data_IF_741035858955
#
_entry.id   IF_741035858955
#
_cell.length_a   1.000
_cell.length_b   1.000
_cell.length_c   1.000
_cell.angle_alpha   90.00
_cell.angle_beta   90.00
_cell.angle_gamma   90.00
#
_symmetry.space_group_name_H-M   'P 1'
#
loop_
_entity.id
_entity.type
_entity.pdbx_description
1 polymer ?
#
# COMPACT_ATOMS: atom_id res chain seq x y z
N UNK A 1 -27.44 -42.27 42.71
CA UNK A 1 -26.97 -42.58 41.59
C UNK A 1 -25.24 -42.88 41.70
N UNK A 2 -24.64 -43.52 42.31
CA UNK A 2 -24.63 -44.91 42.10
C UNK A 2 -23.83 -45.09 40.61
N UNK A 3 -22.62 -45.58 40.75
CA UNK A 3 -22.22 -47.05 40.84
C UNK A 3 -21.96 -46.91 38.98
N UNK A 4 -20.94 -47.07 38.55
CA UNK A 4 -20.03 -48.12 38.48
C UNK A 4 -19.65 -48.57 36.66
N UNK A 5 -18.49 -49.15 36.64
CA UNK A 5 -17.86 -50.45 37.16
C UNK A 5 -16.83 -50.28 35.72
N UNK A 6 -15.50 -50.33 35.92
CA UNK A 6 -14.51 -51.26 36.20
C UNK A 6 -14.64 -52.17 35.15
N UNK A 7 -13.23 -51.95 34.58
CA UNK A 7 -12.42 -53.48 34.45
C UNK A 7 -11.33 -52.63 33.48
N UNK A 8 -9.98 -52.37 34.07
CA UNK A 8 -9.26 -53.01 35.14
C UNK A 8 -7.56 -52.80 34.40
N UNK A 9 -7.03 -51.69 35.97
CA UNK A 9 -6.22 -52.28 36.86
C UNK A 9 -5.28 -53.98 36.68
N UNK A 10 -4.27 -53.68 36.34
CA UNK A 10 -2.87 -54.22 37.39
C UNK A 10 -2.16 -53.88 37.23
N UNK A 11 -0.72 -52.95 37.53
CA UNK A 11 -0.68 -53.71 38.98
C UNK A 11 1.19 -52.97 38.64
N UNK A 12 1.75 -51.96 39.39
CA UNK A 12 2.05 -52.07 40.53
C UNK A 12 3.49 -51.48 41.19
N UNK A 13 3.66 -51.21 42.43
CA UNK A 13 5.10 -50.99 42.80
C UNK A 13 6.09 -49.51 41.97
N UNK A 14 5.72 -48.75 43.16
CA UNK A 14 5.83 -47.98 44.32
C UNK A 14 6.96 -49.34 45.64
N UNK A 15 8.10 -49.41 44.86
CA UNK A 15 8.31 -49.85 46.13
C UNK A 15 10.15 -49.63 45.62
N UNK A 16 11.11 -48.68 46.39
CA UNK A 16 12.02 -48.91 47.69
C UNK A 16 13.23 -49.69 46.86
N UNK A 17 14.21 -49.17 46.84
CA UNK A 17 15.92 -49.95 47.23
C UNK A 17 16.13 -48.65 46.56
N UNK A 18 16.50 -47.80 48.15
CA UNK A 18 17.60 -47.74 48.79
C UNK A 18 18.92 -47.50 47.84
N UNK A 19 19.51 -46.46 48.43
CA UNK A 19 21.00 -46.14 48.39
C UNK A 19 21.25 -47.44 48.10
N UNK A 20 22.30 -47.80 46.76
CA UNK A 20 23.32 -48.96 47.25
C UNK A 20 24.24 -48.92 47.66
N UNK A 21 24.03 -48.79 48.71
CA UNK A 21 25.22 -49.08 49.95
C UNK A 21 25.99 -50.26 49.33
N UNK A 22 27.06 -49.98 48.55
CA UNK A 22 28.37 -50.63 48.10
C UNK A 22 29.10 -51.70 49.39
N UNK A 23 28.16 -51.92 50.22
CA UNK A 23 28.81 -52.74 51.08
C UNK A 23 28.69 -54.59 50.18
N UNK A 24 29.96 -54.58 49.07
CA UNK A 24 30.63 -55.06 48.89
C UNK A 24 31.88 -55.36 49.91
N UNK A 25 31.49 -56.17 50.84
CA UNK A 25 32.53 -56.90 51.33
C UNK A 25 33.78 -56.81 51.16
N UNK A 26 34.98 -56.38 52.40
CA UNK A 26 35.87 -56.68 52.13
C UNK A 26 36.91 -57.69 51.64
N UNK A 27 36.86 -57.80 50.42
CA UNK A 27 38.38 -58.62 49.98
C UNK A 27 39.87 -57.86 50.90
N UNK A 28 39.57 -58.05 51.90
CA UNK A 28 40.94 -57.91 52.78
C UNK A 28 41.35 -59.44 52.20
N UNK A 29 42.32 -59.73 50.91
CA UNK A 29 43.38 -60.64 51.20
C UNK A 29 44.15 -60.87 52.16
N UNK A 30 44.12 -61.31 52.46
CA UNK A 30 45.55 -61.48 54.02
C UNK A 30 46.49 -61.94 52.90
N UNK A 31 47.75 -60.88 53.29
CA UNK A 31 48.78 -61.06 51.82
C UNK A 31 50.47 -61.91 52.67
N UNK A 32 49.45 -63.14 53.57
CA UNK A 32 50.39 -63.84 54.04
C UNK A 32 49.41 -65.62 53.74
N UNK A 33 49.97 -66.03 52.72
CA UNK A 33 50.39 -67.25 52.04
C UNK A 33 49.40 -67.69 50.79
N UNK A 34 49.61 -66.89 50.04
CA UNK A 34 49.06 -67.04 48.40
C UNK A 34 50.03 -67.51 47.47
N UNK A 35 49.81 -68.60 46.93
CA UNK A 35 51.19 -69.00 45.78
C UNK A 35 51.03 -67.58 44.55
N UNK A 36 52.09 -67.68 43.92
CA UNK A 36 52.57 -66.95 42.76
C UNK A 36 50.91 -66.68 41.76
N UNK A 37 50.70 -68.04 41.81
CA UNK A 37 49.68 -68.13 41.06
C UNK A 37 48.48 -67.24 41.15
N UNK A 38 47.63 -67.39 42.54
CA UNK A 38 46.44 -66.97 42.93
C UNK A 38 46.94 -65.00 42.56
N UNK A 39 47.82 -65.05 43.18
CA UNK A 39 48.22 -62.85 42.80
C UNK A 39 48.13 -62.89 41.35
N UNK A 40 48.41 -63.68 40.50
CA UNK A 40 48.03 -63.83 38.84
C UNK A 40 46.94 -63.74 38.27
N UNK A 41 46.43 -64.46 38.84
CA UNK A 41 44.43 -64.76 38.29
C UNK A 41 43.82 -63.37 39.13
N UNK A 42 44.06 -62.89 40.33
CA UNK A 42 43.46 -61.40 40.52
C UNK A 42 44.24 -60.38 39.93
N UNK A 43 45.28 -60.36 39.69
CA UNK A 43 45.94 -59.03 38.94
C UNK A 43 45.36 -59.32 37.00
N UNK A 44 45.19 -60.29 36.23
CA UNK A 44 44.41 -61.01 35.33
C UNK A 44 43.04 -60.39 35.61
N UNK A 45 42.01 -60.16 36.45
CA UNK A 45 40.95 -60.01 36.94
C UNK A 45 40.97 -58.62 36.98
N UNK A 46 41.53 -57.77 37.44
CA UNK A 46 41.41 -56.57 37.25
C UNK A 46 41.66 -55.59 35.96
N UNK A 47 42.46 -56.10 35.68
CA UNK A 47 43.11 -55.93 34.18
C UNK A 47 41.98 -56.20 33.32
N UNK A 48 41.21 -57.00 32.98
CA UNK A 48 40.06 -57.40 32.22
C UNK A 48 38.78 -56.93 32.76
N UNK A 49 38.59 -56.43 33.48
CA UNK A 49 37.81 -55.35 34.22
C UNK A 49 37.78 -53.95 33.71
N UNK A 50 39.11 -53.28 34.07
CA UNK A 50 39.39 -51.90 33.53
C UNK A 50 39.27 -52.36 31.80
N UNK A 51 39.53 -53.14 31.28
CA UNK A 51 39.27 -52.96 29.79
C UNK A 51 37.56 -53.78 29.06
N UNK A 52 37.08 -53.98 29.74
CA UNK A 52 35.80 -54.42 29.42
C UNK A 52 34.89 -52.78 29.90
N UNK A 53 35.58 -52.31 30.77
CA UNK A 53 34.66 -50.84 31.06
C UNK A 53 35.05 -49.93 30.18
N UNK A 54 36.41 -49.82 29.97
CA UNK A 54 36.90 -49.05 28.47
C UNK A 54 36.35 -49.06 27.18
N UNK A 55 36.33 -50.72 27.10
CA UNK A 55 35.27 -50.82 25.76
C UNK A 55 33.77 -50.77 25.99
N UNK A 56 33.36 -50.34 26.71
CA UNK A 56 31.78 -50.48 27.17
C UNK A 56 31.81 -48.65 26.46
N UNK A 57 32.72 -48.04 27.48
CA UNK A 57 32.84 -46.73 27.29
C UNK A 57 32.60 -46.09 25.94
N UNK A 58 33.94 -46.61 25.31
CA UNK A 58 34.12 -46.63 23.72
C UNK A 58 32.93 -46.45 23.21
N UNK A 59 32.18 -47.55 23.45
CA UNK A 59 31.16 -48.60 22.43
C UNK A 59 29.62 -47.41 22.59
N UNK A 60 29.33 -46.89 23.95
CA UNK A 60 28.60 -45.86 24.15
C UNK A 60 29.33 -44.39 23.68
N UNK A 61 30.48 -43.97 23.46
CA UNK A 61 30.63 -42.90 23.36
C UNK A 61 30.42 -43.11 21.37
N UNK A 62 30.76 -44.13 20.71
CA UNK A 62 30.64 -44.34 19.54
C UNK A 62 29.23 -44.07 19.10
N UNK A 63 28.31 -44.74 19.87
CA UNK A 63 27.15 -44.53 19.90
C UNK A 63 26.05 -42.91 19.59
N UNK A 64 26.72 -42.41 21.00
CA UNK A 64 26.23 -40.99 21.23
C UNK A 64 26.79 -40.09 19.76
N UNK A 65 27.98 -40.06 19.27
CA UNK A 65 28.60 -39.40 18.20
C UNK A 65 27.75 -40.34 16.85
N UNK A 66 27.16 -41.17 16.66
CA UNK A 66 26.28 -41.49 15.75
C UNK A 66 25.37 -40.46 16.03
N UNK A 67 24.53 -40.45 16.69
CA UNK A 67 23.63 -39.87 17.50
C UNK A 67 23.24 -37.96 17.16
N UNK A 68 25.08 -37.79 16.95
CA UNK A 68 24.88 -36.37 16.95
C UNK A 68 24.86 -36.04 15.52
N UNK A 69 25.86 -36.76 14.83
CA UNK A 69 26.03 -36.81 13.45
C UNK A 69 24.76 -36.96 12.41
N UNK A 70 24.06 -37.82 12.79
CA UNK A 70 22.62 -37.62 12.55
C UNK A 70 21.58 -36.59 12.65
N UNK A 71 21.25 -35.72 13.67
CA UNK A 71 21.05 -34.81 14.05
C UNK A 71 22.00 -33.56 12.96
N UNK A 72 22.84 -33.60 12.96
CA UNK A 72 24.11 -32.54 12.31
C UNK A 72 23.14 -32.46 10.58
N UNK A 73 23.64 -33.70 10.21
CA UNK A 73 22.75 -33.87 9.37
C UNK A 73 21.17 -33.80 8.90
N UNK A 74 20.57 -33.95 9.81
CA UNK A 74 19.44 -33.37 9.32
C UNK A 74 18.63 -31.58 9.75
N UNK A 75 19.83 -31.07 10.80
CA UNK A 75 19.83 -29.60 10.26
C UNK A 75 20.48 -29.21 9.43
N UNK A 76 21.42 -30.07 8.61
CA UNK A 76 22.09 -29.46 7.90
C UNK A 76 21.05 -29.65 6.15
N UNK A 77 20.35 -30.17 6.29
CA UNK A 77 19.47 -30.60 5.16
C UNK A 77 18.14 -29.63 5.52
N UNK A 78 17.86 -29.32 6.63
CA UNK A 78 16.88 -28.13 7.25
C UNK A 78 17.77 -26.98 6.65
N UNK A 79 18.58 -26.58 6.87
CA UNK A 79 19.25 -25.34 6.38
C UNK A 79 19.11 -25.22 4.68
N UNK A 80 19.64 -26.74 3.86
CA UNK A 80 19.84 -26.37 2.61
C UNK A 80 17.97 -25.97 1.99
N UNK A 81 16.97 -26.08 2.60
CA UNK A 81 15.81 -26.62 2.46
C UNK A 81 15.48 -24.88 2.69
N UNK A 82 15.69 -24.38 4.19
CA UNK A 82 15.47 -23.11 4.28
C UNK A 82 16.11 -21.88 2.90
N UNK A 83 17.14 -22.54 2.98
CA UNK A 83 18.19 -21.55 1.62
C UNK A 83 17.36 -21.45 0.46
N UNK A 84 16.85 -22.94 -0.22
CA UNK A 84 15.91 -23.08 -1.46
C UNK A 84 14.59 -21.95 -1.23
N UNK A 85 14.34 -21.98 0.03
CA UNK A 85 12.72 -20.91 0.02
C UNK A 85 13.17 -19.81 0.12
N UNK A 86 14.17 -18.81 0.48
CA UNK A 86 14.43 -17.93 0.33
C UNK A 86 14.97 -17.35 -0.89
N UNK A 87 15.21 -18.73 -1.60
CA UNK A 87 15.77 -17.94 -2.96
C UNK A 87 14.60 -17.91 -3.81
N UNK A 88 12.95 -18.97 -3.47
CA UNK A 88 12.21 -19.12 -3.66
C UNK A 88 11.38 -17.55 -3.76
N UNK A 89 11.54 -16.98 -2.44
CA UNK A 89 10.90 -15.48 -1.93
C UNK A 89 11.49 -14.73 -2.85
N UNK A 90 12.66 -14.33 -2.70
CA UNK A 90 13.56 -13.42 -3.67
C UNK A 90 12.77 -13.47 -4.75
N UNK A 91 12.81 -14.50 -5.85
CA UNK A 91 12.78 -14.50 -7.31
C UNK A 91 11.31 -14.26 -7.30
N UNK A 92 10.08 -14.47 -6.41
CA UNK A 92 8.82 -13.48 -5.93
C UNK A 92 8.71 -12.13 -5.88
N UNK A 93 9.50 -11.82 -4.67
CA UNK A 93 9.58 -10.08 -4.30
C UNK A 93 10.29 -9.42 -6.03
N UNK A 94 10.86 -10.19 -6.34
CA UNK A 94 11.54 -9.32 -8.09
C UNK A 94 10.34 -9.29 -8.87
N UNK A 95 9.48 -10.44 -9.04
CA UNK A 95 8.06 -9.97 -9.83
C UNK A 95 7.88 -9.27 -9.61
N UNK A 96 6.82 -9.52 -8.53
CA UNK A 96 6.17 -8.30 -7.64
C UNK A 96 6.28 -6.77 -7.78
N UNK A 97 8.28 -6.41 -7.57
CA UNK A 97 8.14 -5.40 -7.86
C UNK A 97 8.53 -4.90 -9.00
N UNK A 98 8.73 -5.38 -10.00
CA UNK A 98 8.66 -5.65 -11.67
C UNK A 98 6.98 -5.27 -11.64
N UNK A 99 5.68 -5.56 -11.35
CA UNK A 99 4.93 -5.79 -11.75
C UNK A 99 4.06 -4.45 -11.13
N UNK A 100 4.68 -4.13 -10.62
CA UNK A 100 4.62 -2.77 -9.34
C UNK A 100 4.99 -1.70 -10.45
N UNK A 101 6.20 -1.53 -10.75
CA UNK A 101 6.97 -0.51 -11.53
C UNK A 101 5.78 -0.54 -12.80
N UNK A 102 5.81 -1.26 -13.54
CA UNK A 102 4.85 -1.57 -14.35
C UNK A 102 3.40 -0.66 -14.64
N UNK A 103 2.47 -1.04 -13.38
CA UNK A 103 1.54 -0.56 -12.51
C UNK A 103 1.75 1.04 -12.69
N UNK A 104 2.67 1.48 -11.97
CA UNK A 104 3.23 3.26 -12.04
C UNK A 104 3.33 3.12 -12.88
N UNK A 105 4.02 2.81 -14.18
CA UNK A 105 3.82 3.13 -15.84
C UNK A 105 2.45 3.55 -16.36
N UNK A 106 1.97 2.74 -15.86
CA UNK A 106 0.43 2.43 -17.11
C UNK A 106 -0.14 3.59 -16.12
N UNK A 107 -0.45 3.57 -14.88
CA UNK A 107 -0.69 5.09 -14.00
C UNK A 107 -1.11 6.15 -14.70
N UNK A 108 0.42 6.67 -14.89
CA UNK A 108 1.43 7.50 -15.04
C UNK A 108 1.44 7.70 -16.35
N UNK A 109 0.80 6.73 -17.42
CA UNK A 109 0.23 7.02 -19.02
C UNK A 109 -1.55 7.30 -19.21
N UNK A 110 -2.03 6.99 -18.01
CA UNK A 110 -3.36 7.19 -18.19
C UNK A 110 -4.03 8.44 -17.70
N UNK A 111 -3.00 8.75 -16.79
CA UNK A 111 -3.20 10.41 -16.37
C UNK A 111 -2.81 11.38 -17.07
N UNK A 112 -1.61 11.02 -18.20
CA UNK A 112 -1.16 12.26 -19.33
C UNK A 112 -2.27 11.89 -20.49
N UNK A 113 -3.22 10.93 -20.81
CA UNK A 113 -4.06 10.83 -21.73
C UNK A 113 -5.52 11.61 -21.01
N UNK A 114 -5.75 11.26 -19.67
CA UNK A 114 -6.80 12.04 -19.13
C UNK A 114 -6.42 13.80 -19.36
N UNK A 115 -5.45 14.20 -18.73
CA UNK A 115 -5.31 15.58 -18.80
C UNK A 115 -4.99 16.00 -20.42
N UNK A 116 -4.75 15.46 -21.22
CA UNK A 116 -4.64 15.56 -22.86
C UNK A 116 -6.50 15.22 -22.88
N UNK A 117 -7.31 14.60 -22.52
CA UNK A 117 -8.74 14.18 -23.00
C UNK A 117 -9.44 15.45 -22.70
N UNK A 118 -8.96 15.96 -21.25
CA UNK A 118 -9.69 17.01 -20.65
C UNK A 118 -9.01 18.50 -21.38
N UNK A 119 -8.44 18.74 -22.10
CA UNK A 119 -7.91 19.88 -22.58
C UNK A 119 -8.64 19.94 -23.91
N UNK A 120 -8.91 18.90 -24.84
CA UNK A 120 -8.87 18.58 -26.12
C UNK A 120 -10.32 18.56 -25.86
N UNK A 121 -11.52 18.00 -25.28
CA UNK A 121 -12.76 18.73 -24.49
C UNK A 121 -12.93 20.09 -24.29
N UNK A 122 -12.13 20.25 -23.56
CA UNK A 122 -12.31 21.75 -23.06
C UNK A 122 -12.06 22.97 -24.35
N UNK A 123 -11.17 22.50 -25.49
CA UNK A 123 -10.64 23.62 -26.33
C UNK A 123 -12.22 23.41 -27.79
N UNK A 124 -12.56 21.85 -27.35
CA UNK A 124 -13.82 21.61 -28.31
C UNK A 124 -14.81 22.19 -27.94
N UNK A 125 -15.08 22.54 -26.65
CA UNK A 125 -16.14 23.55 -26.47
C UNK A 125 -16.06 24.65 -25.95
N UNK A 126 -14.52 25.21 -25.97
CA UNK A 126 -14.23 26.61 -25.99
C UNK A 126 -15.16 27.28 -27.42
N UNK A 127 -14.71 26.39 -28.14
CA UNK A 127 -14.82 26.55 -29.82
C UNK A 127 -16.38 26.63 -30.32
N UNK A 128 -17.05 25.45 -29.75
CA UNK A 128 -18.10 25.51 -29.79
C UNK A 128 -19.45 26.40 -29.66
N UNK A 129 -18.94 27.35 -27.97
CA UNK A 129 -20.02 28.02 -27.56
C UNK A 129 -18.83 29.47 -28.29
N UNK A 130 -18.29 29.76 -28.34
CA UNK A 130 -17.46 31.15 -28.82
C UNK A 130 -18.35 31.16 -30.26
N UNK A 131 -18.22 30.40 -31.22
CA UNK A 131 -19.05 30.05 -32.26
C UNK A 131 -20.32 30.61 -32.45
N UNK A 132 -21.00 29.09 -31.60
CA UNK A 132 -22.49 29.61 -31.34
C UNK A 132 -22.91 31.11 -31.05
N UNK A 133 -22.54 31.23 -30.02
CA UNK A 133 -22.38 32.85 -29.22
C UNK A 133 -22.58 34.57 -29.96
N UNK A 134 -21.19 33.99 -30.95
CA UNK A 134 -21.02 34.53 -32.31
C UNK A 134 -21.94 34.91 -33.20
N UNK A 135 -22.26 33.25 -33.56
CA UNK A 135 -23.63 33.24 -34.56
C UNK A 135 -25.12 33.78 -34.07
N UNK A 136 -25.00 34.37 -33.20
CA UNK A 136 -26.31 34.45 -31.89
C UNK A 136 -27.17 33.52 -32.21
N UNK A 137 -26.91 32.13 -31.79
CA UNK A 137 -27.57 31.17 -31.54
C UNK A 137 -28.08 31.26 -30.30
N UNK A 138 -27.20 31.53 -29.18
CA UNK A 138 -27.62 31.70 -27.85
C UNK A 138 -27.66 33.23 -27.53
N UNK A 139 -28.92 33.63 -27.38
CA UNK A 139 -28.80 35.15 -27.36
C UNK A 139 -28.77 35.56 -25.56
N UNK A 140 -27.90 36.90 -24.96
CA UNK A 140 -27.73 37.24 -24.21
C UNK A 140 -28.88 37.34 -23.00
N UNK A 141 -30.22 37.95 -23.76
CA UNK A 141 -31.28 37.40 -23.14
C UNK A 141 -31.92 36.16 -22.11
N UNK A 142 -31.83 35.33 -23.14
CA UNK A 142 -31.59 33.88 -22.53
C UNK A 142 -30.94 33.79 -21.35
N UNK A 143 -30.03 34.06 -21.34
CA UNK A 143 -28.58 33.75 -20.26
C UNK A 143 -29.36 34.74 -18.96
N UNK A 144 -30.45 35.68 -18.60
CA UNK A 144 -30.57 36.34 -17.28
C UNK A 144 -31.53 34.87 -16.99
N UNK A 145 -31.97 34.22 -17.61
CA UNK A 145 -32.39 32.75 -16.71
C UNK A 145 -31.18 31.51 -16.21
N UNK A 146 -29.68 31.52 -16.81
CA UNK A 146 -28.77 31.42 -16.31
C UNK A 146 -27.96 31.90 -14.97
N UNK A 147 -28.18 33.33 -15.17
CA UNK A 147 -27.48 34.45 -14.08
C UNK A 147 -27.94 34.12 -12.71
N UNK A 148 -29.06 33.67 -12.82
CA UNK A 148 -29.98 33.13 -11.13
C UNK A 148 -28.80 31.59 -10.98
N UNK A 149 -28.90 31.30 -11.73
CA UNK A 149 -28.17 29.74 -11.02
C UNK A 149 -26.49 29.92 -10.75
N UNK A 150 -26.08 30.66 -11.61
CA UNK A 150 -24.66 31.00 -11.79
C UNK A 150 -24.56 31.33 -10.25
N UNK A 151 -25.25 32.64 -9.83
CA UNK A 151 -25.28 33.62 -9.23
C UNK A 151 -25.61 32.39 -7.58
N UNK A 152 -26.24 31.41 -7.58
CA UNK A 152 -26.56 30.81 -6.38
C UNK A 152 -25.30 29.64 -6.40
N UNK A 153 -24.47 29.38 -7.68
CA UNK A 153 -23.63 28.36 -7.36
C UNK A 153 -22.27 29.29 -6.59
N UNK A 154 -22.02 30.40 -7.08
CA UNK A 154 -20.85 31.03 -6.73
C UNK A 154 -21.20 31.61 -5.19
N UNK A 155 -22.41 31.69 -4.38
CA UNK A 155 -23.15 32.16 -3.23
C UNK A 155 -22.25 31.05 -2.95
N UNK A 156 -23.02 29.49 -3.00
CA UNK A 156 -22.46 28.24 -2.85
C UNK A 156 -21.02 27.83 -2.85
N UNK A 157 -20.34 28.01 -3.51
CA UNK A 157 -18.49 28.56 -3.92
C UNK A 157 -17.89 29.25 -3.01
N UNK A 158 -18.64 30.94 -2.28
CA UNK A 158 -18.11 31.26 -1.51
C UNK A 158 -18.23 31.07 -0.04
N UNK A 159 -19.54 30.15 0.28
CA UNK A 159 -20.17 29.87 1.91
C UNK A 159 -18.78 28.66 2.33
N UNK A 160 -18.84 27.58 0.93
CA UNK A 160 -18.54 26.18 1.22
C UNK A 160 -16.59 26.43 1.35
N UNK A 161 -16.03 27.19 1.13
CA UNK A 161 -14.40 27.46 1.31
C UNK A 161 -14.18 28.25 2.14
N UNK A 162 -13.22 27.64 3.42
CA UNK A 162 -12.51 27.86 4.20
C UNK A 162 -10.75 27.98 3.84
N UNK A 163 -10.37 28.84 3.61
CA UNK A 163 -8.86 29.08 2.94
C UNK A 163 -8.40 28.90 1.87
N UNK A 164 -9.18 30.03 1.17
CA UNK A 164 -9.07 30.42 -0.28
C UNK A 164 -8.00 30.47 -0.98
N UNK A 165 -7.23 30.02 -2.23
CA UNK A 165 -5.94 30.64 -3.00
C UNK A 165 -7.11 31.62 -4.32
N UNK A 166 -8.02 31.99 -4.39
CA UNK A 166 -8.57 33.26 -5.02
C UNK A 166 -8.90 34.32 -4.15
N UNK A 167 -8.46 35.64 -4.47
CA UNK A 167 -8.70 36.27 -3.69
C UNK A 167 -10.44 36.80 -3.56
N UNK A 168 -10.71 37.26 -2.40
CA UNK A 168 -12.43 38.02 -2.63
C UNK A 168 -12.71 38.66 -3.03
N UNK A 169 -11.63 39.61 -3.89
CA UNK A 169 -11.52 40.68 -5.11
C UNK A 169 -12.19 39.92 -6.36
N UNK A 170 -11.31 38.91 -6.54
CA UNK A 170 -11.73 37.99 -7.74
C UNK A 170 -12.98 37.15 -7.69
N UNK A 171 -13.40 37.06 -6.69
CA UNK A 171 -15.07 36.02 -6.50
C UNK A 171 -15.89 37.64 -6.79
N UNK A 172 -15.51 38.52 -6.65
CA UNK A 172 -16.31 39.83 -6.42
C UNK A 172 -16.25 40.20 -7.86
N UNK A 173 -15.00 40.26 -8.48
CA UNK A 173 -14.91 40.32 -10.07
C UNK A 173 -15.98 39.27 -10.92
N UNK A 174 -15.72 38.27 -11.09
CA UNK A 174 -16.48 37.04 -11.34
C UNK A 174 -18.26 37.27 -11.06
N UNK A 175 -18.28 37.94 -9.69
CA UNK A 175 -19.93 38.13 -9.94
C UNK A 175 -20.39 39.22 -10.57
N UNK A 176 -19.46 40.69 -10.85
CA UNK A 176 -19.71 41.53 -11.40
C UNK A 176 -20.31 41.41 -12.71
N UNK A 177 -19.11 40.46 -13.46
CA UNK A 177 -19.20 39.73 -14.94
C UNK A 177 -20.52 39.00 -15.02
N UNK A 178 -20.94 38.53 -14.06
CA UNK A 178 -21.85 37.54 -13.92
C UNK A 178 -23.48 38.62 -14.05
N UNK A 179 -23.02 39.65 -13.44
CA UNK A 179 -24.27 40.60 -13.03
C UNK A 179 -24.72 41.63 -14.43
N UNK A 180 -23.50 42.26 -14.74
CA UNK A 180 -23.21 42.97 -16.24
C UNK A 180 -24.36 42.61 -17.61
N UNK A 181 -25.12 43.63 -18.39
CA UNK A 181 -25.83 42.98 -19.41
C UNK A 181 -25.07 43.48 -20.75
N UNK A 182 -23.89 43.90 -20.56
CA UNK A 182 -22.80 43.95 -21.42
C UNK A 182 -21.17 43.59 -21.15
N UNK A 183 -20.78 42.89 -21.30
CA UNK A 183 -19.34 42.91 -21.42
C UNK A 183 -18.48 43.24 -22.98
N UNK A 184 -17.04 43.78 -22.58
CA UNK A 184 -16.57 44.48 -23.80
C UNK A 184 -15.58 42.97 -23.45
N UNK A 185 -15.13 43.34 -24.97
CA UNK A 185 -13.64 41.70 -25.43
C UNK A 185 -13.11 41.53 -24.09
N UNK A 186 -12.39 42.70 -23.74
CA UNK A 186 -11.02 42.14 -22.80
C UNK A 186 -11.78 42.15 -21.73
N UNK A 187 -12.99 42.87 -20.87
CA UNK A 187 -13.75 42.02 -20.16
C UNK A 187 -14.22 40.52 -19.98
N UNK A 188 -14.52 40.05 -21.17
CA UNK A 188 -14.71 38.54 -21.47
C UNK A 188 -13.88 38.16 -21.21
N UNK A 189 -12.57 38.29 -21.60
CA UNK A 189 -11.02 37.49 -21.82
C UNK A 189 -11.06 36.99 -20.31
N UNK A 190 -10.66 38.40 -19.74
CA UNK A 190 -11.39 38.73 -18.13
C UNK A 190 -11.86 37.74 -17.54
N UNK A 191 -12.95 38.04 -17.62
CA UNK A 191 -14.24 36.78 -16.77
C UNK A 191 -13.68 35.09 -17.43
N UNK A 192 -13.03 34.80 -18.49
CA UNK A 192 -13.05 33.29 -19.25
C UNK A 192 -11.61 33.36 -18.15
N UNK A 193 -10.20 33.98 -17.99
CA UNK A 193 -8.64 34.03 -17.13
C UNK A 193 -9.51 33.21 -15.79
N UNK A 194 -10.28 34.27 -14.76
CA UNK A 194 -10.67 33.81 -13.84
C UNK A 194 -11.59 33.09 -13.41
N UNK A 195 -12.50 32.32 -14.10
CA UNK A 195 -13.37 31.64 -14.90
C UNK A 195 -12.64 30.48 -14.54
N UNK A 196 -11.60 29.57 -15.31
CA UNK A 196 -11.10 29.06 -15.66
C UNK A 196 -10.16 28.48 -13.86
N UNK A 197 -9.30 30.04 -13.64
CA UNK A 197 -8.93 29.72 -12.45
C UNK A 197 -9.37 28.88 -11.28
N UNK A 198 -11.29 29.43 -10.82
CA UNK A 198 -12.05 28.83 -10.36
C UNK A 198 -12.46 27.32 -10.85
N UNK A 199 -12.33 27.18 -11.73
CA UNK A 199 -12.50 25.53 -12.23
C UNK A 199 -11.15 24.67 -12.03
N UNK A 200 -10.30 25.11 -11.86
CA UNK A 200 -8.48 24.40 -11.48
C UNK A 200 -8.61 24.26 -10.14
N UNK A 201 -9.30 25.26 -9.31
CA UNK A 201 -9.07 25.28 -7.97
C UNK A 201 -10.06 24.15 -7.55
N UNK A 202 -11.56 24.63 -7.71
CA UNK A 202 -12.70 23.78 -7.22
C UNK A 202 -13.31 23.17 -8.00
N UNK A 203 -13.15 22.27 -9.48
CA UNK A 203 -13.73 21.10 -10.04
C UNK A 203 -14.04 20.03 -9.58
N UNK A 204 -13.40 20.05 -8.65
CA UNK A 204 -13.16 18.39 -7.87
C UNK A 204 -14.37 18.33 -6.88
N UNK A 205 -14.64 19.88 -5.87
CA UNK A 205 -15.06 19.80 -5.12
C UNK A 205 -16.98 20.62 -5.52
N UNK A 206 -16.64 21.00 -6.56
CA UNK A 206 -17.91 21.80 -7.41
C UNK A 206 -18.18 21.22 -8.73
N UNK A 207 -18.55 20.22 -9.30
CA UNK A 207 -18.52 20.06 -10.58
C UNK A 207 -19.08 20.91 -11.49
N UNK A 208 -19.92 21.51 -10.87
CA UNK A 208 -21.11 22.68 -11.42
C UNK A 208 -20.28 24.03 -11.93
N UNK A 209 -18.85 24.26 -11.51
CA UNK A 209 -18.35 25.41 -11.32
C UNK A 209 -18.05 25.41 -13.27
N UNK A 210 -17.74 24.31 -13.49
CA UNK A 210 -17.48 24.55 -15.37
C UNK A 210 -18.87 25.29 -15.67
N UNK A 211 -20.18 25.65 -15.20
CA UNK A 211 -21.13 26.68 -15.91
C UNK A 211 -20.61 27.98 -16.13
N UNK A 212 -19.97 28.32 -14.89
CA UNK A 212 -19.46 29.72 -14.86
C UNK A 212 -17.93 29.77 -16.28
N UNK A 213 -17.47 28.75 -16.53
CA UNK A 213 -16.54 28.86 -17.78
C UNK A 213 -17.47 29.19 -18.76
N UNK A 214 -18.18 27.83 -19.20
CA UNK A 214 -18.70 27.84 -20.15
C UNK A 214 -19.64 29.42 -20.62
N UNK A 215 -19.91 30.13 -19.37
CA UNK A 215 -20.56 31.46 -19.30
C UNK A 215 -20.01 32.39 -20.01
N UNK A 216 -19.11 32.21 -19.33
CA UNK A 216 -17.48 33.37 -19.15
C UNK A 216 -16.85 33.12 -21.11
N UNK A 217 -17.39 32.41 -21.65
CA UNK A 217 -16.87 31.82 -22.91
C UNK A 217 -17.47 32.54 -23.78
N UNK A 218 -19.09 31.82 -23.30
CA UNK A 218 -20.34 32.49 -23.94
C UNK A 218 -19.96 34.22 -24.59
N UNK A 219 -19.23 35.09 -23.55
CA UNK A 219 -19.45 36.28 -23.50
C UNK A 219 -18.32 36.65 -24.86
N UNK A 220 -17.92 36.05 -24.89
CA UNK A 220 -16.48 35.90 -26.12
C UNK A 220 -17.39 36.09 -27.22
N UNK A 221 -17.28 35.21 -27.39
CA UNK A 221 -18.86 35.43 -28.76
C UNK A 221 -19.76 36.59 -28.73
N UNK A 222 -20.61 36.51 -28.05
CA UNK A 222 -21.35 37.88 -27.48
C UNK A 222 -20.46 39.32 -28.24
N UNK A 223 -19.82 39.64 -27.16
CA UNK A 223 -18.88 41.07 -27.32
C UNK A 223 -18.09 40.81 -28.56
N UNK A 224 -17.39 39.86 -29.41
CA UNK A 224 -17.25 40.33 -30.36
C UNK A 224 -18.30 40.00 -31.65
N UNK A 225 -19.30 39.87 -31.65
CA UNK A 225 -20.34 39.85 -32.63
C UNK A 225 -20.74 41.53 -32.33
N UNK A 226 -20.76 41.86 -30.73
CA UNK A 226 -21.59 43.38 -30.61
C UNK A 226 -20.76 44.54 -31.30
N UNK A 227 -19.11 43.94 -31.38
CA UNK A 227 -18.30 45.13 -31.65
C UNK A 227 -18.16 44.77 -33.16
N UNK A 228 -18.51 44.13 -33.62
CA UNK A 228 -18.58 44.01 -35.13
C UNK A 228 -19.71 44.85 -35.62
N UNK A 229 -20.72 44.57 -34.94
CA UNK A 229 -22.83 45.37 -35.68
C UNK A 229 -22.20 46.55 -35.11
N UNK A 230 -21.14 47.24 -33.99
CA UNK A 230 -21.14 48.37 -33.66
C UNK A 230 -19.83 49.38 -34.94
N UNK A 231 -19.53 48.33 -35.37
CA UNK A 231 -18.13 48.64 -36.11
C UNK A 231 -19.11 48.52 -37.39
N UNK A 232 -19.82 47.60 -37.80
CA UNK A 232 -20.20 48.80 -39.16
C UNK A 232 -21.70 49.27 -39.50
N UNK A 233 -22.12 49.62 -37.95
CA UNK A 233 -23.35 50.47 -37.90
C UNK A 233 -22.58 51.76 -37.95
N UNK A 234 -21.89 52.28 -37.90
CA UNK A 234 -21.17 53.39 -37.67
C UNK A 234 -20.24 53.72 -39.17
N UNK A 235 -20.57 53.22 -40.12
CA UNK A 235 -19.93 53.79 -41.41
C UNK A 235 -21.12 54.25 -42.28
N UNK A 236 -22.47 54.31 -41.43
CA UNK A 236 -23.37 54.64 -42.14
C UNK A 236 -24.16 56.27 -42.67
N UNK A 237 -23.58 56.85 -41.60
CA UNK A 237 -23.88 58.17 -41.08
C UNK A 237 -22.69 59.15 -42.00
N UNK A 238 -22.87 59.20 -43.67
CA UNK A 238 -22.28 60.34 -43.90
C UNK A 238 -21.73 59.72 -45.46
N UNK A 239 -22.96 60.27 -45.96
CA UNK A 239 -23.22 60.39 -47.48
C UNK A 239 -24.80 60.86 -47.95
#
# INVERSE_FOLDING_TARGET
>A
MLSGLNHGLHGLYSMCTRPMSLGLLGYFVNLECLGMDEVLIGFIGVVITVVVSAVSTAYWLGSKFRGIEDRLNELRKGLSGVESELGGIKVELGNVKARLERVEDRISRLRRSLLDFTTTIRDSQEFMIEMLSYEGVSRPEAASVIRGELNRLLESLVGGVSGNPLTKEEFEEIRRYIQKDELTLEEAYRFKELAWKLVREYRYRFPDVWKIYWYAVAWIGWAARLEKERSAGGGGQGR
#
